data_IF_746977574690
#
_entry.id   IF_746977574690
#
_cell.length_a   1.000
_cell.length_b   1.000
_cell.length_c   1.000
_cell.angle_alpha   90.00
_cell.angle_beta   90.00
_cell.angle_gamma   90.00
#
_symmetry.space_group_name_H-M   'P 1'
#
loop_
_entity.id
_entity.type
_entity.pdbx_description
1 polymer ?
#
# COMPACT_ATOMS: atom_id res chain seq x y z
N UNK A 1 -18.78 -21.36 -14.14
CA UNK A 1 -17.59 -19.94 -13.79
C UNK A 1 -17.59 -20.19 -12.13
N UNK A 2 -16.84 -20.39 -11.27
CA UNK A 2 -16.72 -20.15 -10.07
C UNK A 2 -16.42 -18.54 -9.82
N UNK A 3 -16.87 -17.64 -9.25
CA UNK A 3 -16.97 -16.87 -8.81
C UNK A 3 -16.15 -16.97 -7.26
N UNK A 4 -14.76 -16.86 -7.59
CA UNK A 4 -13.59 -16.45 -6.28
C UNK A 4 -13.81 -15.47 -5.63
N UNK A 5 -15.08 -16.05 -4.32
CA UNK A 5 -14.69 -15.06 -3.22
C UNK A 5 -13.80 -15.49 -2.13
N UNK A 6 -12.92 -14.34 -2.33
CA UNK A 6 -11.63 -14.52 -2.10
C UNK A 6 -11.99 -14.22 -0.06
N UNK A 7 -11.89 -15.07 0.67
CA UNK A 7 -11.96 -15.13 2.04
C UNK A 7 -10.66 -13.87 2.10
N UNK A 8 -11.59 -12.95 3.44
CA UNK A 8 -10.87 -11.53 3.46
C UNK A 8 -10.00 -11.73 5.14
N UNK A 9 -9.91 -13.11 5.54
CA UNK A 9 -9.09 -13.81 6.66
C UNK A 9 -8.02 -13.94 6.33
N UNK A 10 -7.10 -13.75 5.13
CA UNK A 10 -5.57 -14.35 4.78
C UNK A 10 -4.78 -12.93 5.00
N UNK A 11 -4.04 -12.70 6.47
CA UNK A 11 -3.17 -11.67 6.19
C UNK A 11 -2.36 -11.58 4.76
N UNK A 12 -2.14 -11.35 3.83
CA UNK A 12 -1.16 -11.81 2.84
C UNK A 12 -0.99 -10.27 1.95
N UNK A 13 0.15 -10.81 1.54
CA UNK A 13 0.81 -9.39 0.60
C UNK A 13 -0.05 -8.55 -0.21
N UNK A 14 -0.99 -9.33 -0.87
CA UNK A 14 -2.18 -8.53 -1.91
C UNK A 14 -3.04 -7.28 -0.84
N UNK A 15 -3.63 -8.03 0.09
CA UNK A 15 -4.21 -7.53 1.01
C UNK A 15 -3.58 -6.42 1.35
N UNK A 16 -2.60 -6.66 2.02
CA UNK A 16 -1.86 -5.60 2.76
C UNK A 16 -1.78 -3.94 1.39
N UNK A 17 -1.17 -4.85 0.30
CA UNK A 17 -0.68 -3.57 -0.35
C UNK A 17 -2.11 -3.11 -0.87
N UNK A 18 -3.12 -3.87 -0.80
CA UNK A 18 -4.57 -3.40 -1.74
C UNK A 18 -5.26 -2.57 -0.83
N UNK A 19 -5.35 -2.35 0.73
CA UNK A 19 -5.30 -1.58 1.62
C UNK A 19 -4.99 -0.52 1.97
N UNK A 20 -3.64 -0.70 1.31
CA UNK A 20 -2.53 0.48 1.85
C UNK A 20 -3.24 1.32 0.58
N UNK A 21 -3.17 1.34 -0.24
CA UNK A 21 -3.70 1.54 -1.73
C UNK A 21 -5.00 2.23 -1.38
N UNK A 22 -5.86 2.01 -1.27
CA UNK A 22 -7.51 2.12 -0.88
C UNK A 22 -7.48 3.41 0.21
N UNK A 23 -6.49 2.67 1.57
CA UNK A 23 -6.39 4.17 2.59
C UNK A 23 -6.06 5.38 2.02
N UNK A 24 -5.16 5.22 1.05
CA UNK A 24 -4.30 6.59 0.65
C UNK A 24 -5.52 7.31 -0.69
N UNK A 25 -6.10 6.35 -1.12
CA UNK A 25 -7.11 6.80 -2.03
C UNK A 25 -8.14 7.28 -0.91
N UNK A 26 -8.49 7.20 0.02
CA UNK A 26 -9.70 7.76 1.25
C UNK A 26 -9.36 8.84 1.65
N UNK A 27 -7.73 9.22 2.07
CA UNK A 27 -6.88 10.28 2.87
C UNK A 27 -7.35 9.26 4.17
N UNK A 28 -7.43 8.52 4.48
CA UNK A 28 -7.13 7.83 5.61
C UNK A 28 -5.58 7.20 5.77
N UNK A 29 -4.90 8.14 6.00
CA UNK A 29 -3.50 8.09 6.31
C UNK A 29 -3.34 6.93 7.73
N UNK A 30 -4.37 7.34 9.05
CA UNK A 30 -4.02 6.44 10.04
C UNK A 30 -4.06 4.91 9.19
N UNK A 31 -5.18 4.88 8.78
CA UNK A 31 -5.11 2.70 8.02
C UNK A 31 -4.11 2.49 7.00
N UNK A 32 -3.28 3.97 6.69
CA UNK A 32 -2.29 3.53 5.35
C UNK A 32 -1.39 3.34 6.37
N UNK A 33 -1.14 3.93 7.73
CA UNK A 33 0.11 3.44 8.17
C UNK A 33 0.62 2.39 8.97
N UNK A 34 -0.85 2.00 9.46
CA UNK A 34 -0.69 0.53 9.69
C UNK A 34 -0.88 -0.65 8.76
N UNK A 35 -0.65 -0.39 7.96
CA UNK A 35 -0.11 -0.96 6.37
C UNK A 35 1.79 -1.31 6.81
N UNK A 36 2.18 -0.66 7.33
CA UNK A 36 3.63 -0.33 7.01
C UNK A 36 4.62 -0.64 7.87
N UNK A 37 5.51 -1.16 8.00
CA UNK A 37 6.48 -1.27 9.15
C UNK A 37 7.39 -0.23 9.46
N UNK A 38 7.40 -0.33 10.71
CA UNK A 38 8.30 1.30 11.15
C UNK A 38 9.61 1.43 10.77
N UNK A 39 10.31 0.30 10.19
CA UNK A 39 11.76 0.63 9.39
C UNK A 39 11.97 0.56 7.76
N UNK A 40 10.41 0.95 7.52
CA UNK A 40 9.93 0.54 6.13
C UNK A 40 11.29 1.44 5.22
N UNK A 41 11.80 1.84 3.98
CA UNK A 41 12.13 2.12 3.23
C UNK A 41 11.42 2.43 1.65
N UNK A 42 10.76 3.58 1.31
CA UNK A 42 10.80 4.44 0.05
C UNK A 42 11.82 4.65 -0.85
N UNK A 43 12.15 4.10 -2.37
CA UNK A 43 12.49 4.43 -2.75
C UNK A 43 11.77 4.53 -4.33
N UNK A 44 11.76 5.87 -4.31
CA UNK A 44 11.28 7.01 -5.84
C UNK A 44 12.33 7.70 -6.58
N UNK A 45 12.10 7.49 -7.93
CA UNK A 45 12.95 8.20 -8.94
C UNK A 45 13.75 9.96 -8.25
N UNK A 46 12.56 10.49 -7.48
CA UNK A 46 12.78 11.94 -6.66
C UNK A 46 13.54 11.66 -5.52
N UNK A 47 14.17 10.13 -5.26
CA UNK A 47 15.14 9.91 -3.64
C UNK A 47 13.90 9.41 -2.73
N UNK A 48 15.19 8.92 -1.77
CA UNK A 48 14.53 8.12 -0.67
C UNK A 48 13.91 8.56 0.38
N UNK A 49 12.82 7.50 0.94
CA UNK A 49 12.28 8.20 2.94
C UNK A 49 12.83 6.47 3.22
N UNK A 50 13.37 7.05 4.88
CA UNK A 50 13.82 5.74 5.84
C UNK A 50 12.23 6.17 6.88
N UNK A 51 12.06 5.12 6.76
CA UNK A 51 10.77 5.65 8.02
C UNK A 51 9.41 5.50 7.41
N UNK A 52 8.52 4.64 7.71
CA UNK A 52 7.10 4.97 7.40
C UNK A 52 6.40 5.90 8.24
N UNK A 53 6.64 6.61 9.15
CA UNK A 53 5.81 8.24 9.51
C UNK A 53 6.89 8.89 8.68
N UNK A 54 7.69 9.57 8.05
CA UNK A 54 8.70 10.47 7.27
C UNK A 54 7.95 10.48 6.36
N UNK A 55 7.45 8.88 5.55
CA UNK A 55 7.10 8.73 4.61
C UNK A 55 5.49 9.04 4.32
N UNK A 56 4.69 8.79 5.34
CA UNK A 56 3.50 9.55 5.44
C UNK A 56 2.86 10.87 5.68
N UNK A 57 4.20 11.48 6.38
CA UNK A 57 4.36 12.62 6.01
C UNK A 57 3.89 13.24 4.78
N UNK A 58 4.96 13.04 4.09
CA UNK A 58 4.72 13.44 2.76
C UNK A 58 3.60 12.89 1.85
N UNK A 59 3.37 11.87 1.95
CA UNK A 59 1.76 11.11 1.86
C UNK A 59 0.71 12.54 1.83
N UNK A 60 0.58 12.87 3.36
CA UNK A 60 -0.61 13.35 3.47
C UNK A 60 -0.36 15.14 3.01
N UNK A 61 0.57 15.30 2.51
CA UNK A 61 0.75 16.93 2.18
C UNK A 61 0.57 16.58 0.46
N UNK A 62 0.81 15.46 -0.26
CA UNK A 62 0.69 15.12 -1.69
C UNK A 62 -0.61 14.64 -2.01
N UNK A 63 -1.50 14.17 -1.23
CA UNK A 63 -2.52 13.46 -1.41
C UNK A 63 -2.97 12.75 -3.21
N UNK A 64 -1.97 11.92 -3.27
CA UNK A 64 -1.96 11.23 -4.54
C UNK A 64 -3.20 10.22 -4.79
N UNK A 65 -3.38 10.08 -5.78
CA UNK A 65 -5.09 9.02 -6.16
C UNK A 65 -4.60 8.28 -7.08
N UNK A 66 -4.71 6.77 -6.79
CA UNK A 66 -4.68 5.68 -7.57
C UNK A 66 -5.49 5.05 -8.23
N UNK A 67 -5.67 4.13 -9.34
CA UNK A 67 -6.38 3.53 -9.85
C UNK A 67 -5.49 2.49 -10.50
N UNK A 68 -5.34 1.38 -9.54
CA UNK A 68 -5.01 -0.34 -9.84
C UNK A 68 -5.41 -0.48 -11.01
N UNK A 69 -4.81 -0.29 -12.13
CA UNK A 69 -5.15 -0.97 -13.95
C UNK A 69 -4.90 -2.65 -13.81
N UNK A 70 -3.64 -3.29 -12.98
CA UNK A 70 -3.05 -4.38 -13.12
C UNK A 70 -2.65 -5.11 -11.52
N UNK A 71 -2.65 -5.62 -10.76
CA UNK A 71 -1.78 -6.24 -9.52
C UNK A 71 -1.17 -7.81 -10.16
N UNK A 72 0.01 -8.11 -9.86
CA UNK A 72 0.69 -8.95 -10.13
C UNK A 72 1.45 -9.59 -8.74
N UNK A 73 1.41 -10.61 -8.10
CA UNK A 73 1.72 -11.42 -6.94
C UNK A 73 2.76 -12.42 -7.51
N UNK A 74 4.21 -12.22 -6.41
CA UNK A 74 5.48 -13.13 -6.79
C UNK A 74 6.01 -13.72 -5.78
N UNK A 75 5.38 -14.43 -4.52
CA UNK A 75 5.58 -14.55 -3.13
C UNK A 75 4.95 -13.43 -2.25
N UNK A 76 6.29 -12.78 -1.57
CA UNK A 76 5.68 -11.55 -1.06
C UNK A 76 5.74 -9.97 -1.50
N UNK A 77 5.87 -9.85 -3.09
CA UNK A 77 6.63 -9.31 -3.72
C UNK A 77 5.18 -8.85 -4.95
N UNK A 78 5.06 -7.82 -4.42
CA UNK A 78 3.19 -7.04 -5.40
C UNK A 78 3.47 -5.91 -6.13
N UNK A 79 3.09 -6.03 -7.67
CA UNK A 79 3.46 -4.73 -8.61
C UNK A 79 1.78 -4.62 -8.99
N UNK A 80 2.01 -3.54 -8.92
CA UNK A 80 0.76 -2.67 -9.42
C UNK A 80 0.84 -1.71 -10.69
#
# INVERSE_FOLDING_TARGET
MAIQTQNLDEHNSKVVVRNFINALNAENFAAAREQLADDMIFKGVMGERRGADVYMEDMKKMKFKYEIKKLFVDGNDISL
#
